data_IF_490642277615
#
_entry.id   IF_490642277615
#
_cell.length_a   1.000
_cell.length_b   1.000
_cell.length_c   1.000
_cell.angle_alpha   90.00
_cell.angle_beta   90.00
_cell.angle_gamma   90.00
#
_symmetry.space_group_name_H-M   'P 1'
#
loop_
_entity.id
_entity.type
_entity.pdbx_description
1 polymer ?
#
# COMPACT_ATOMS: atom_id res chain seq x y z
N UNK A 1 3.91 -36.67 -49.55
CA UNK A 1 4.57 -36.09 -48.82
C UNK A 1 4.60 -34.42 -48.69
N UNK A 2 4.74 -34.04 -49.68
CA UNK A 2 5.23 -32.38 -50.13
C UNK A 2 3.76 -31.80 -49.63
N UNK A 3 2.63 -32.33 -50.47
CA UNK A 3 0.86 -31.68 -49.85
C UNK A 3 0.60 -31.54 -48.34
N UNK A 4 1.01 -32.80 -47.80
CA UNK A 4 0.98 -32.58 -46.28
C UNK A 4 1.53 -31.77 -45.40
N UNK A 5 3.11 -31.48 -45.78
CA UNK A 5 3.76 -30.50 -45.08
C UNK A 5 2.85 -29.13 -45.30
N UNK A 6 2.94 -28.51 -46.85
CA UNK A 6 2.03 -27.64 -47.26
C UNK A 6 0.51 -26.99 -46.65
N UNK A 7 -0.11 -28.37 -45.92
CA UNK A 7 -1.15 -28.47 -45.67
C UNK A 7 -1.25 -27.73 -43.67
N UNK A 8 0.11 -28.74 -42.82
CA UNK A 8 0.57 -27.98 -41.80
C UNK A 8 1.00 -26.82 -41.90
N UNK A 9 2.03 -26.47 -42.61
CA UNK A 9 2.86 -24.84 -43.14
C UNK A 9 1.28 -23.91 -42.61
N UNK A 10 -0.09 -24.40 -43.52
CA UNK A 10 -0.98 -23.14 -43.57
C UNK A 10 -1.81 -23.15 -42.48
N UNK A 11 -2.26 -24.32 -42.26
CA UNK A 11 -2.64 -24.16 -40.74
C UNK A 11 -2.02 -23.64 -39.69
N UNK A 12 -0.78 -23.95 -39.78
CA UNK A 12 0.09 -23.28 -38.59
C UNK A 12 -0.44 -21.68 -38.85
N UNK A 13 0.04 -20.83 -39.90
CA UNK A 13 0.14 -19.42 -40.42
C UNK A 13 -1.43 -19.32 -39.87
N UNK A 14 -2.25 -19.98 -40.46
CA UNK A 14 -3.71 -18.93 -40.07
C UNK A 14 -4.08 -19.22 -38.79
N UNK A 15 -3.82 -20.25 -38.00
CA UNK A 15 -3.67 -20.30 -36.66
C UNK A 15 -2.94 -19.30 -35.68
N UNK A 16 -1.84 -18.82 -36.10
CA UNK A 16 -1.49 -17.68 -35.66
C UNK A 16 -1.64 -16.26 -36.03
N UNK A 17 -1.91 -15.85 -37.05
CA UNK A 17 -2.47 -14.74 -37.22
C UNK A 17 -3.71 -14.50 -36.65
N UNK A 18 -4.81 -15.83 -36.49
CA UNK A 18 -5.79 -15.83 -35.72
C UNK A 18 -5.94 -15.37 -34.43
N UNK A 19 -5.17 -15.92 -33.71
CA UNK A 19 -4.33 -15.26 -32.44
C UNK A 19 -3.42 -13.97 -31.96
N UNK A 20 -2.75 -13.32 -33.44
CA UNK A 20 -2.67 -12.49 -33.23
C UNK A 20 -3.78 -11.36 -33.03
N UNK A 21 -4.56 -11.63 -34.24
CA UNK A 21 -5.87 -10.91 -34.37
C UNK A 21 -7.07 -10.73 -33.15
N UNK A 22 -6.70 -11.99 -32.11
CA UNK A 22 -7.30 -12.12 -30.96
C UNK A 22 -6.91 -10.88 -29.77
N UNK A 23 -5.59 -10.84 -29.85
CA UNK A 23 -4.99 -10.34 -29.46
C UNK A 23 -5.19 -8.97 -29.52
N UNK A 24 -5.40 -8.34 -30.13
CA UNK A 24 -5.62 -7.12 -30.53
C UNK A 24 -7.35 -6.58 -29.92
N UNK A 25 -8.03 -7.63 -29.66
CA UNK A 25 -9.24 -7.19 -29.32
C UNK A 25 -9.34 -7.31 -27.79
N UNK A 26 -8.37 -7.70 -26.56
CA UNK A 26 -8.22 -7.45 -25.69
C UNK A 26 -8.43 -6.09 -25.35
N UNK A 27 -9.25 -5.85 -23.93
CA UNK A 27 -9.24 -4.52 -23.46
C UNK A 27 -7.87 -3.78 -22.96
N UNK A 28 -7.28 -3.02 -23.07
CA UNK A 28 -5.87 -2.33 -22.67
C UNK A 28 -6.59 -2.16 -21.67
N UNK A 29 -6.09 -2.86 -20.24
CA UNK A 29 -6.22 -2.46 -18.91
C UNK A 29 -5.27 -1.74 -18.55
N UNK A 30 -5.72 0.11 -18.76
CA UNK A 30 -4.99 0.90 -17.86
C UNK A 30 -4.89 0.50 -16.65
N UNK A 31 -4.33 0.63 -16.08
CA UNK A 31 -3.88 0.72 -14.69
C UNK A 31 -3.60 2.01 -14.34
N UNK A 32 -4.52 2.53 -14.19
CA UNK A 32 -4.45 4.25 -13.92
C UNK A 32 -3.97 4.44 -11.97
N UNK A 33 -2.70 4.20 -12.06
CA UNK A 33 -2.19 4.62 -9.94
C UNK A 33 -2.74 5.90 -9.70
N UNK A 34 -3.83 5.05 -9.24
CA UNK A 34 -4.43 6.58 -7.92
C UNK A 34 -3.54 6.69 -7.08
N UNK A 35 -2.96 8.16 -7.33
CA UNK A 35 -2.01 8.19 -6.19
C UNK A 35 -2.87 8.75 -4.97
N UNK A 36 -2.06 7.48 -4.06
CA UNK A 36 -2.04 7.31 -2.44
C UNK A 36 -2.66 8.29 -2.20
N UNK A 37 -2.30 9.57 -2.23
CA UNK A 37 -2.56 11.35 -2.04
C UNK A 37 -4.38 11.38 -2.65
N UNK A 38 -5.17 11.12 -3.02
CA UNK A 38 -6.39 11.13 -3.90
C UNK A 38 -7.41 10.32 -2.56
N UNK A 39 -6.87 9.07 -2.01
CA UNK A 39 -6.90 8.26 -1.41
C UNK A 39 -7.33 8.72 -0.08
N UNK A 40 -6.33 9.81 0.59
CA UNK A 40 -5.99 10.28 1.46
C UNK A 40 -7.14 11.68 1.97
N UNK A 41 -7.28 12.20 0.63
CA UNK A 41 -8.28 12.92 1.02
C UNK A 41 -9.48 13.22 1.57
N UNK A 42 -10.06 11.93 1.02
CA UNK A 42 -11.30 11.52 1.45
C UNK A 42 -11.64 11.29 3.04
N UNK A 43 -10.48 11.49 3.66
CA UNK A 43 -10.55 11.66 5.31
C UNK A 43 -9.61 12.86 5.95
N UNK A 44 -10.52 13.50 6.20
CA UNK A 44 -10.56 14.46 6.82
C UNK A 44 -8.85 14.63 7.58
N UNK A 45 -8.11 15.50 8.17
CA UNK A 45 -6.40 15.46 8.37
C UNK A 45 -7.35 15.29 10.32
N UNK A 46 -8.36 15.97 10.73
CA UNK A 46 -8.57 15.84 11.88
C UNK A 46 -8.73 14.39 12.31
N UNK A 47 -9.40 13.28 11.81
CA UNK A 47 -10.23 12.05 11.49
C UNK A 47 -8.47 11.21 11.16
N UNK A 48 -7.30 11.86 10.68
CA UNK A 48 -6.28 11.00 10.91
C UNK A 48 -5.63 11.27 12.01
N UNK A 49 -5.46 12.57 12.67
CA UNK A 49 -4.98 12.71 13.89
C UNK A 49 -6.03 11.72 14.82
N UNK A 50 -7.39 11.66 14.88
CA UNK A 50 -7.74 11.03 15.89
C UNK A 50 -7.79 9.46 15.72
N UNK A 51 -7.82 8.70 14.76
CA UNK A 51 -7.23 7.64 14.48
C UNK A 51 -5.81 6.50 14.87
N UNK A 52 -5.11 7.71 14.83
CA UNK A 52 -3.97 7.56 15.51
C UNK A 52 -3.66 7.75 16.90
N UNK A 53 -4.42 8.85 17.62
CA UNK A 53 -4.86 8.58 18.78
C UNK A 53 -5.79 7.36 19.59
N UNK A 54 -6.28 6.77 18.54
CA UNK A 54 -7.23 5.29 18.61
C UNK A 54 -6.59 4.42 18.63
N UNK A 55 -5.19 4.26 18.55
CA UNK A 55 -4.39 3.13 18.58
C UNK A 55 -4.17 2.51 19.86
N UNK A 56 -4.31 1.15 19.57
CA UNK A 56 -4.27 0.26 21.34
C UNK A 56 -2.80 1.01 21.90
N UNK A 57 -1.40 0.73 21.20
CA UNK A 57 -0.35 0.63 21.96
C UNK A 57 -0.02 2.49 22.35
N UNK A 58 -1.10 3.73 21.35
CA UNK A 58 -0.95 5.08 21.79
C UNK A 58 -1.76 4.96 22.98
N UNK A 59 -3.08 5.09 23.02
CA UNK A 59 -3.84 4.46 24.01
C UNK A 59 -3.41 4.34 25.35
N UNK A 60 -2.19 2.80 25.06
CA UNK A 60 -1.65 2.44 26.34
C UNK A 60 -0.50 3.32 27.27
N UNK A 61 -0.06 4.27 26.26
CA UNK A 61 0.85 4.98 26.49
C UNK A 61 0.44 6.08 27.02
N UNK A 62 -0.25 6.60 26.48
CA UNK A 62 -1.72 7.47 27.07
C UNK A 62 -1.80 7.30 28.62
N UNK A 63 -2.45 6.51 28.41
CA UNK A 63 -2.99 5.97 30.12
C UNK A 63 -2.17 5.71 30.87
N UNK A 64 -0.96 5.26 30.79
CA UNK A 64 0.00 5.27 31.75
C UNK A 64 0.26 6.58 31.89
N UNK A 65 0.51 7.80 31.05
CA UNK A 65 0.52 8.91 31.26
C UNK A 65 -0.68 9.62 32.17
N UNK A 66 -1.10 9.21 32.35
CA UNK A 66 -3.08 9.61 32.84
C UNK A 66 -3.85 10.51 31.90
N UNK A 67 -4.00 10.42 30.73
CA UNK A 67 -4.36 10.87 29.88
C UNK A 67 -5.63 9.93 29.35
N UNK A 68 -6.60 10.41 29.92
CA UNK A 68 -7.94 9.55 29.15
C UNK A 68 -7.88 10.09 27.52
N UNK A 69 -8.46 8.96 26.69
CA UNK A 69 -8.24 8.89 25.22
C UNK A 69 -9.56 9.55 25.19
N UNK A 70 -10.56 9.90 25.87
CA UNK A 70 -11.71 11.00 25.44
C UNK A 70 -11.12 12.58 25.15
N UNK A 71 -10.43 12.67 26.59
CA UNK A 71 -10.11 14.09 26.41
C UNK A 71 -8.85 14.47 25.49
N UNK A 72 -8.37 13.48 24.87
CA UNK A 72 -7.23 13.89 24.08
C UNK A 72 -8.15 14.08 22.75
N UNK A 73 -9.37 12.98 22.49
CA UNK A 73 -10.08 13.31 21.19
C UNK A 73 -10.61 14.75 20.77
N UNK A 74 -10.97 15.22 22.69
CA UNK A 74 -11.80 16.13 22.79
C UNK A 74 -10.67 17.82 22.38
N UNK A 75 -9.42 17.77 22.74
CA UNK A 75 -8.79 18.49 22.36
C UNK A 75 -8.54 18.95 20.80
N UNK A 76 -8.48 17.58 20.41
CA UNK A 76 -8.19 17.57 18.70
C UNK A 76 -9.79 18.46 18.19
N UNK A 77 -10.05 17.97 18.54
CA UNK A 77 -11.34 18.87 18.40
C UNK A 77 -11.80 20.16 18.95
N UNK A 78 -10.61 20.98 19.62
CA UNK A 78 -10.92 22.42 19.94
C UNK A 78 -9.76 22.23 19.39
N UNK A 79 -8.92 22.21 18.64
CA UNK A 79 -8.10 22.54 17.79
C UNK A 79 -8.29 23.24 16.76
N UNK A 80 -7.95 24.65 15.89
CA UNK A 80 -8.31 24.80 14.58
C UNK A 80 -7.95 23.99 13.39
N UNK A 81 -7.95 24.25 12.53
CA UNK A 81 -7.80 23.47 11.11
C UNK A 81 -6.31 23.43 10.66
N UNK A 82 -5.58 24.30 11.18
CA UNK A 82 -4.48 25.09 10.77
C UNK A 82 -3.48 23.98 11.91
N UNK A 83 -3.53 24.03 12.84
CA UNK A 83 -2.95 23.37 14.17
C UNK A 83 -3.51 21.80 13.98
N UNK A 84 -4.34 21.32 13.34
CA UNK A 84 -4.51 20.48 13.07
C UNK A 84 -4.00 19.72 12.17
N UNK A 85 -4.09 20.21 10.94
CA UNK A 85 -2.79 20.22 9.67
C UNK A 85 -1.40 20.02 10.19
N UNK A 86 -0.75 21.19 10.97
CA UNK A 86 0.15 21.06 11.21
C UNK A 86 0.51 19.39 12.11
N UNK A 87 -0.41 19.33 13.25
CA UNK A 87 -0.10 17.69 14.01
C UNK A 87 -0.43 16.69 12.88
N UNK A 88 -1.26 16.98 12.15
CA UNK A 88 -1.04 15.76 11.23
C UNK A 88 0.09 15.74 10.20
N UNK A 89 0.46 16.73 9.95
CA UNK A 89 1.99 16.69 9.12
C UNK A 89 3.03 16.20 10.08
N UNK A 90 3.06 16.53 11.08
CA UNK A 90 4.39 15.41 11.84
C UNK A 90 4.26 14.78 12.65
N UNK A 91 2.86 13.81 12.66
CA UNK A 91 2.64 12.56 12.48
C UNK A 91 2.91 11.84 11.71
N UNK A 92 2.40 12.51 10.27
CA UNK A 92 2.78 11.41 9.30
C UNK A 92 4.76 11.83 8.49
N UNK A 93 4.92 12.55 9.63
CA UNK A 93 6.51 12.56 9.25
C UNK A 93 7.21 12.07 10.45
N UNK A 94 6.75 10.98 11.17
CA UNK A 94 7.87 10.36 12.57
C UNK A 94 7.67 9.03 11.77
N UNK A 95 8.57 8.22 11.51
CA UNK A 95 8.53 7.27 11.33
C UNK A 95 7.68 6.29 11.77
N UNK A 96 7.07 5.34 11.42
CA UNK A 96 6.16 4.57 12.51
C UNK A 96 6.68 3.28 12.84
N UNK A 97 7.48 4.31 14.21
CA UNK A 97 8.20 3.36 15.13
C UNK A 97 7.33 2.42 15.92
N UNK A 98 7.06 0.99 15.57
CA UNK A 98 6.60 0.76 16.45
C UNK A 98 6.52 -1.22 15.55
N UNK A 99 5.95 -1.00 14.38
CA UNK A 99 5.95 -1.91 13.17
C UNK A 99 6.65 -1.95 12.44
N UNK A 100 7.45 -2.85 12.79
CA UNK A 100 8.72 -3.44 11.52
C UNK A 100 8.13 -3.17 10.12
N UNK A 101 8.37 -2.37 9.35
CA UNK A 101 7.76 -2.18 7.95
C UNK A 101 7.72 -3.41 7.69
N UNK A 102 6.82 -4.04 6.15
CA UNK A 102 7.39 -4.81 5.69
C UNK A 102 8.36 -5.18 4.80
N UNK A 103 8.94 -3.78 4.48
CA UNK A 103 10.28 -3.81 3.62
C UNK A 103 11.66 -4.34 5.03
N UNK A 104 11.18 -3.93 6.33
CA UNK A 104 12.37 -4.30 7.24
C UNK A 104 12.20 -5.53 7.71
N UNK A 105 10.74 -6.48 8.13
CA UNK A 105 10.90 -7.49 7.49
C UNK A 105 11.60 -8.47 6.82
N UNK A 106 11.53 -7.83 5.59
CA UNK A 106 12.48 -8.72 4.36
C UNK A 106 13.73 -8.33 4.60
N UNK A 107 14.35 -7.16 5.43
CA UNK A 107 15.90 -7.07 5.85
C UNK A 107 16.41 -8.57 6.97
N UNK A 108 15.00 -8.46 8.17
CA UNK A 108 15.60 -9.36 9.12
C UNK A 108 15.71 -10.75 8.50
N UNK A 109 14.53 -11.17 7.56
CA UNK A 109 14.94 -12.27 7.10
C UNK A 109 16.08 -13.09 6.30
N UNK A 110 16.47 -11.61 5.81
CA UNK A 110 18.02 -11.76 4.64
C UNK A 110 18.81 -12.19 5.61
N UNK A 111 18.70 -11.43 6.48
CA UNK A 111 19.68 -11.62 7.74
C UNK A 111 20.16 -12.86 8.48
N UNK A 112 18.91 -13.42 9.13
CA UNK A 112 18.77 -14.58 8.97
C UNK A 112 19.14 -15.83 8.55
N UNK A 113 18.92 -15.42 7.16
CA UNK A 113 19.28 -16.66 5.80
C UNK A 113 20.48 -16.78 5.66
N UNK A 114 21.08 -15.36 5.53
CA UNK A 114 22.88 -15.35 5.66
C UNK A 114 23.41 -16.52 6.99
N UNK A 115 23.12 -16.23 8.02
CA UNK A 115 23.83 -16.44 9.32
C UNK A 115 23.33 -17.70 8.98
N UNK A 116 22.40 -18.60 8.54
CA UNK A 116 22.18 -20.08 8.38
C UNK A 116 22.73 -20.87 7.34
N UNK A 117 23.43 -19.71 6.37
CA UNK A 117 23.87 -19.98 5.29
C UNK A 117 25.95 -20.55 5.60
N UNK A 118 26.18 -19.24 6.76
CA UNK A 118 27.36 -18.85 7.05
C UNK A 118 27.98 -20.14 8.03
N UNK A 119 27.41 -20.36 8.88
CA UNK A 119 27.15 -21.56 9.53
C UNK A 119 27.13 -22.60 9.60
#
# INVERSE_FOLDING_TARGET
MKQRILDVLSTFALLTVLGMAAAMLMPRAYADMIPTEQARQAMSERDQVKAMLARPEVVSEMQKMGIPPEKAAARVDAMSDAEVSQLAGRLNALPAGGALATEEWLLIIVVILLVIIIL
#
